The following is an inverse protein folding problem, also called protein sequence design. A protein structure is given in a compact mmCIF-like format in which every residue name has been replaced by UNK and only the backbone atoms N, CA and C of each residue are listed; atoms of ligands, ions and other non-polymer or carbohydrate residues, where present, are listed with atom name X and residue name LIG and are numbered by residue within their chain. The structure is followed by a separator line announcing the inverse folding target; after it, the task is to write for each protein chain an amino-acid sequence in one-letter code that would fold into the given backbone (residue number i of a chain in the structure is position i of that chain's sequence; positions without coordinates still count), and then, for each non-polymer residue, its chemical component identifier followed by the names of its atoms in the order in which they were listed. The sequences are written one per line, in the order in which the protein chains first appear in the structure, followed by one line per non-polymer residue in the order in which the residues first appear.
data_IF_274267296580
#
_entry.id   IF_274267296580
#
_cell.length_a   1.000
_cell.length_b   1.000
_cell.length_c   1.000
_cell.angle_alpha   90.00
_cell.angle_beta   90.00
_cell.angle_gamma   90.00
#
_symmetry.space_group_name_H-M   'P 1'
#
loop_
_entity.id
_entity.type
_entity.pdbx_description
1 polymer ?
#
# COMPACT_ATOMS: atom_id res chain seq x y z
N UNK A 1 -27.00 -16.91 -10.64
CA UNK A 1 -26.31 -15.87 -9.77
C UNK A 1 -26.38 -16.52 -8.55
N UNK A 2 -27.22 -16.99 -8.09
CA UNK A 2 -27.44 -17.04 -6.51
C UNK A 2 -26.29 -18.06 -5.78
N UNK A 3 -26.54 -19.28 -7.29
CA UNK A 3 -25.36 -20.50 -6.79
C UNK A 3 -24.14 -19.88 -6.40
N UNK A 4 -23.69 -19.06 -7.17
CA UNK A 4 -21.99 -18.08 -7.13
C UNK A 4 -21.63 -17.82 -6.21
N UNK A 5 -22.58 -16.96 -5.62
CA UNK A 5 -22.84 -16.11 -4.36
C UNK A 5 -22.79 -17.30 -3.23
N UNK A 6 -23.58 -18.58 -3.36
CA UNK A 6 -23.64 -19.13 -2.15
C UNK A 6 -22.23 -20.26 -2.34
N UNK A 7 -21.48 -20.41 -3.47
CA UNK A 7 -20.11 -20.81 -3.21
C UNK A 7 -19.22 -20.15 -3.06
N UNK A 8 -19.45 -18.46 -3.34
CA UNK A 8 -18.17 -17.56 -2.64
C UNK A 8 -18.59 -17.35 -1.11
N UNK A 9 -19.45 -17.84 -0.43
CA UNK A 9 -19.77 -17.86 0.70
C UNK A 9 -19.33 -18.49 1.54
N UNK A 10 -19.31 -19.88 0.78
CA UNK A 10 -18.71 -21.00 1.62
C UNK A 10 -17.52 -21.34 1.59
N UNK A 11 -17.14 -20.69 0.16
CA UNK A 11 -15.17 -20.83 0.18
C UNK A 11 -14.71 -19.88 1.15
N UNK A 12 -15.21 -18.61 0.95
CA UNK A 12 -14.87 -17.38 2.45
C UNK A 12 -15.33 -18.25 3.86
N UNK A 13 -16.00 -18.85 3.93
CA UNK A 13 -16.33 -19.53 5.66
C UNK A 13 -15.14 -20.89 5.36
N UNK A 14 -14.70 -21.61 4.48
CA UNK A 14 -13.80 -22.99 4.10
C UNK A 14 -12.85 -22.14 4.67
N UNK A 15 -12.13 -21.18 3.74
CA UNK A 15 -10.90 -20.34 3.92
C UNK A 15 -10.56 -19.60 5.57
N UNK A 16 -11.64 -18.83 6.15
CA UNK A 16 -11.51 -18.53 7.32
C UNK A 16 -11.42 -19.53 8.70
N UNK A 17 -11.78 -20.72 8.06
CA UNK A 17 -12.08 -21.56 9.73
C UNK A 17 -10.86 -22.30 8.86
N UNK A 18 -9.91 -22.69 7.91
CA UNK A 18 -8.62 -23.20 7.55
C UNK A 18 -7.39 -22.00 8.78
N UNK A 19 -7.99 -20.43 8.29
CA UNK A 19 -6.99 -19.89 8.81
C UNK A 19 -7.22 -20.12 10.37
N UNK A 20 -8.20 -20.20 10.83
CA UNK A 20 -8.41 -20.43 12.41
C UNK A 20 -7.79 -21.69 12.71
N UNK A 21 -7.52 -23.15 12.43
CA UNK A 21 -6.98 -23.81 12.64
C UNK A 21 -5.61 -23.86 12.95
N UNK A 22 -4.87 -23.06 11.16
CA UNK A 22 -3.66 -22.73 11.49
C UNK A 22 -2.81 -21.47 12.58
N UNK A 23 -3.56 -20.93 13.02
CA UNK A 23 -3.38 -20.12 14.37
C UNK A 23 -3.30 -20.60 15.49
N UNK A 24 -4.22 -21.78 15.66
CA UNK A 24 -4.35 -22.25 16.93
C UNK A 24 -3.26 -23.54 17.12
N UNK A 25 -3.11 -24.13 15.89
CA UNK A 25 -1.67 -25.26 15.76
C UNK A 25 -0.77 -24.43 15.63
N UNK A 26 -0.55 -23.17 15.32
CA UNK A 26 0.76 -22.38 15.41
C UNK A 26 1.02 -21.84 17.16
N UNK A 27 0.05 -21.59 17.78
CA UNK A 27 0.03 -21.59 19.09
C UNK A 27 0.16 -22.40 20.34
N UNK A 28 -0.15 -23.56 19.35
CA UNK A 28 0.24 -24.75 20.51
C UNK A 28 1.61 -24.75 20.06
N UNK A 29 2.46 -24.69 19.10
CA UNK A 29 3.64 -24.79 19.11
C UNK A 29 4.80 -24.06 19.54
N UNK A 30 3.98 -22.81 19.80
CA UNK A 30 4.07 -21.76 20.23
C UNK A 30 5.26 -21.46 21.65
N UNK A 31 4.23 -22.65 22.41
CA UNK A 31 4.47 -22.70 23.95
C UNK A 31 5.62 -23.33 24.08
N UNK A 32 6.38 -24.59 23.50
CA UNK A 32 7.77 -24.66 23.71
C UNK A 32 8.76 -24.05 23.52
N UNK A 33 8.96 -23.01 22.72
CA UNK A 33 9.98 -22.78 22.06
C UNK A 33 10.46 -21.18 23.00
N UNK A 34 10.03 -20.68 23.66
CA UNK A 34 10.09 -19.73 24.45
C UNK A 34 11.41 -18.59 24.23
N UNK A 35 12.58 -19.20 24.59
CA UNK A 35 13.92 -18.25 24.52
C UNK A 35 14.43 -17.95 23.14
N UNK A 36 14.50 -19.18 22.73
CA UNK A 36 15.04 -19.13 21.35
C UNK A 36 13.84 -18.19 20.46
N UNK A 37 12.97 -17.92 20.53
CA UNK A 37 11.98 -17.76 19.77
C UNK A 37 11.86 -16.02 20.09
N UNK A 38 12.03 -15.49 21.02
CA UNK A 38 12.66 -14.39 21.89
C UNK A 38 13.32 -14.03 21.06
N UNK A 39 14.65 -14.16 20.96
CA UNK A 39 15.84 -14.08 19.94
C UNK A 39 15.65 -13.78 18.62
N UNK A 40 15.28 -15.07 18.10
CA UNK A 40 14.68 -14.78 16.31
C UNK A 40 13.70 -13.45 15.96
N UNK A 41 12.83 -13.68 16.99
CA UNK A 41 12.15 -12.11 17.09
C UNK A 41 12.80 -10.96 17.27
N UNK A 42 13.29 -11.07 18.19
CA UNK A 42 14.00 -9.46 17.46
C UNK A 42 15.03 -9.48 17.13
N UNK A 43 15.72 -10.48 16.05
CA UNK A 43 16.66 -10.45 15.19
C UNK A 43 15.54 -10.25 13.87
N UNK A 44 14.52 -10.64 13.84
CA UNK A 44 13.24 -10.67 12.39
C UNK A 44 12.74 -9.41 12.53
N UNK A 45 12.75 -8.72 13.92
CA UNK A 45 11.92 -7.37 13.85
C UNK A 45 12.83 -6.12 13.67
N UNK A 46 14.09 -6.11 13.75
CA UNK A 46 15.14 -5.33 13.48
C UNK A 46 15.71 -5.50 12.25
N UNK A 47 15.58 -6.48 11.37
CA UNK A 47 15.49 -6.58 9.92
C UNK A 47 14.50 -6.14 9.05
N UNK A 48 13.41 -6.38 10.00
CA UNK A 48 11.37 -5.85 9.17
C UNK A 48 12.02 -4.28 9.22
N UNK A 49 12.40 -3.92 10.30
CA UNK A 49 12.89 -2.15 10.70
C UNK A 49 13.67 -1.92 9.95
N UNK A 50 14.78 -2.10 9.57
CA UNK A 50 16.07 -2.07 8.99
C UNK A 50 15.28 -2.20 7.11
N UNK A 51 15.00 -2.87 6.43
CA UNK A 51 14.54 -3.18 5.93
C UNK A 51 13.44 -2.62 5.19
N UNK A 52 12.96 -1.95 6.21
CA UNK A 52 11.62 -1.22 5.97
C UNK A 52 11.83 0.47 5.78
N UNK A 53 12.83 0.70 6.81
CA UNK A 53 13.47 2.19 6.29
C UNK A 53 14.04 2.27 5.05
N UNK A 54 14.85 1.52 4.53
CA UNK A 54 15.41 1.57 3.38
C UNK A 54 14.32 1.69 1.97
N UNK A 55 13.63 0.76 1.98
CA UNK A 55 12.55 0.63 1.17
C UNK A 55 11.40 1.50 0.74
N UNK A 56 11.31 2.30 2.67
CA UNK A 56 10.27 3.26 2.39
C UNK A 56 10.80 4.44 1.72
N UNK A 57 12.01 4.82 0.97
CA UNK A 57 12.32 6.37 0.33
C UNK A 57 12.01 5.39 -1.20
N UNK A 58 12.40 4.89 -1.69
CA UNK A 58 12.43 4.22 -2.74
C UNK A 58 10.54 3.46 -3.21
N UNK A 59 10.37 3.36 -2.28
CA UNK A 59 8.79 2.86 -2.83
C UNK A 59 8.14 3.94 -2.34
N UNK A 60 8.43 5.01 -1.78
CA UNK A 60 7.57 6.90 -1.98
C UNK A 60 8.14 7.18 -3.55
N UNK A 61 8.89 7.33 -3.75
CA UNK A 61 9.31 8.01 -5.09
C UNK A 61 8.53 6.90 -6.14
N UNK A 62 8.60 5.86 -6.37
CA UNK A 62 7.96 4.75 -7.01
C UNK A 62 6.33 5.15 -6.96
N UNK A 63 5.75 5.30 -6.32
CA UNK A 63 4.41 5.97 -6.22
C UNK A 63 4.30 6.90 -6.25
N UNK A 64 5.07 8.03 -5.91
CA UNK A 64 4.98 9.18 -6.56
C UNK A 64 5.24 9.66 -8.09
N UNK A 65 5.86 8.28 -8.74
CA UNK A 65 6.39 8.57 -10.63
C UNK A 65 5.32 7.76 -10.84
N UNK A 66 4.82 6.33 -10.64
CA UNK A 66 3.35 6.21 -11.09
C UNK A 66 2.49 7.28 -11.17
N UNK A 67 2.03 8.03 -9.96
CA UNK A 67 1.23 8.77 -9.80
C UNK A 67 1.05 10.20 -10.84
N UNK A 68 2.56 10.34 -11.44
CA UNK A 68 2.66 11.43 -12.52
C UNK A 68 2.32 10.83 -13.53
N UNK A 69 2.63 9.71 -13.92
CA UNK A 69 2.43 8.84 -15.41
C UNK A 69 0.99 8.73 -15.54
N UNK A 70 -0.10 8.35 -14.31
CA UNK A 70 -1.41 8.45 -14.06
C UNK A 70 -1.92 9.55 -15.14
N UNK A 71 -1.34 10.99 -14.35
CA UNK A 71 -1.75 12.05 -14.24
C UNK A 71 -1.66 12.28 -16.10
N UNK A 72 -0.33 12.26 -16.29
CA UNK A 72 -0.07 12.68 -17.79
C UNK A 72 -1.01 12.05 -18.73
N UNK A 73 -1.18 10.09 -19.03
CA UNK A 73 -1.65 9.60 -19.43
C UNK A 73 -3.23 9.96 -19.59
N UNK A 74 -3.67 10.83 -18.17
CA UNK A 74 -5.36 11.28 -18.01
C UNK A 74 -5.42 12.71 -18.96
N UNK A 75 -3.98 13.22 -18.78
CA UNK A 75 -4.18 14.68 -19.46
C UNK A 75 -4.44 15.73 -18.16
N UNK A 76 -4.02 15.28 -17.07
CA UNK A 76 -4.74 16.52 -15.72
C UNK A 76 -3.54 17.57 -15.80
N UNK A 77 -3.63 18.19 -15.44
CA UNK A 77 -2.94 19.43 -14.96
C UNK A 77 -2.71 19.95 -13.74
N UNK A 78 -1.44 19.73 -13.66
CA UNK A 78 -0.91 19.99 -12.44
C UNK A 78 -1.34 21.26 -11.43
N UNK A 79 -0.96 21.91 -10.03
CA UNK A 79 -1.44 22.75 -9.68
C UNK A 79 -0.12 24.05 -10.03
N UNK A 80 1.05 23.83 -10.33
CA UNK A 80 1.82 24.69 -10.83
C UNK A 80 1.51 24.89 -12.57
N UNK A 81 1.20 24.01 -13.13
CA UNK A 81 0.39 24.35 -14.56
C UNK A 81 -0.97 25.14 -14.66
N UNK A 82 -1.87 24.87 -13.84
CA UNK A 82 -2.52 25.93 -13.68
C UNK A 82 -2.19 27.20 -13.11
N UNK A 83 -1.66 27.36 -12.04
CA UNK A 83 -0.39 28.82 -11.80
C UNK A 83 0.07 29.78 -12.62
N UNK A 84 0.50 28.78 -13.29
CA UNK A 84 1.60 29.14 -14.56
C UNK A 84 0.80 29.88 -15.86
N UNK A 85 -0.58 29.43 -15.73
CA UNK A 85 -2.16 30.02 -16.70
C UNK A 85 -2.20 31.08 -16.12
N UNK A 86 -2.61 31.09 -14.98
CA UNK A 86 -3.16 32.10 -14.18
C UNK A 86 -2.25 33.25 -14.44
N UNK A 87 -1.24 33.50 -14.35
CA UNK A 87 -0.44 34.07 -14.67
C UNK A 87 -0.14 34.93 -15.92
N UNK A 88 0.08 33.68 -17.38
CA UNK A 88 -0.40 34.52 -18.21
C UNK A 88 -1.52 35.01 -18.75
N UNK A 89 -2.54 34.68 -18.23
CA UNK A 89 -3.85 35.11 -18.11
C UNK A 89 -4.01 36.21 -17.56
N UNK A 90 -3.58 36.48 -16.38
CA UNK A 90 -3.09 38.16 -15.93
C UNK A 90 -2.38 38.85 -16.84
N UNK A 91 -1.53 38.63 -16.92
CA UNK A 91 -0.39 39.28 -18.21
C UNK A 91 -1.40 39.82 -19.10
N UNK A 92 -1.91 38.66 -20.06
CA UNK A 92 -2.34 39.44 -20.97
C UNK A 92 -3.64 40.35 -20.77
N UNK A 93 -4.25 39.87 -19.52
CA UNK A 93 -5.30 41.22 -19.47
C UNK A 93 -5.17 42.82 -18.92
N UNK A 94 -3.61 41.93 -18.98
CA UNK A 94 -3.08 43.78 -18.38
C UNK A 94 -2.44 44.83 -20.05
N UNK A 95 -2.38 43.79 -20.55
CA UNK A 95 -2.11 44.68 -22.67
C UNK A 95 -3.27 44.45 -23.10
N UNK A 96 -4.96 44.59 -22.57
CA UNK A 96 -5.43 45.03 -23.60
C UNK A 96 -5.82 46.42 -23.05
N UNK A 97 -6.05 47.27 -24.18
CA UNK A 97 -6.44 48.61 -24.07
C UNK A 97 -7.81 49.11 -24.35
#
# INVERSE_FOLDING_TARGET
MKEKLEQLFYFGLGTALMAKEKIDQAGESAKGMKEENERKAREFFDQAVAKGSEERGQLKESVRELLKEVMDELGLATKADLDALREELAKQRQGQP
#
